data_IF_582973013997
#
_entry.id   IF_582973013997
#
_cell.length_a   1.000
_cell.length_b   1.000
_cell.length_c   1.000
_cell.angle_alpha   90.00
_cell.angle_beta   90.00
_cell.angle_gamma   90.00
#
_symmetry.space_group_name_H-M   'P 1'
#
loop_
_entity.id
_entity.type
_entity.pdbx_description
1 polymer ?
#
# COMPACT_ATOMS: atom_id res chain seq x y z
N UNK A 1 -33.10 -36.21 -30.29
CA UNK A 1 -32.92 -34.64 -30.04
C UNK A 1 -32.37 -33.82 -28.85
N UNK A 2 -33.30 -34.17 -27.44
CA UNK A 2 -33.09 -33.94 -26.57
C UNK A 2 -31.61 -33.77 -25.84
N UNK A 3 -30.96 -34.92 -26.13
CA UNK A 3 -29.44 -35.24 -25.84
C UNK A 3 -28.21 -34.11 -26.63
N UNK A 4 -29.00 -33.84 -27.69
CA UNK A 4 -27.54 -32.41 -28.87
C UNK A 4 -28.71 -31.18 -27.76
N UNK A 5 -29.44 -30.67 -27.33
CA UNK A 5 -29.86 -29.65 -27.10
C UNK A 5 -29.09 -29.59 -25.62
N UNK A 6 -29.02 -30.40 -24.60
CA UNK A 6 -28.33 -30.15 -23.56
C UNK A 6 -26.41 -30.43 -23.66
N UNK A 7 -26.22 -31.29 -24.41
CA UNK A 7 -24.34 -30.62 -25.22
C UNK A 7 -24.50 -29.21 -25.55
N UNK A 8 -25.31 -28.47 -26.56
CA UNK A 8 -25.08 -27.59 -27.00
C UNK A 8 -25.47 -26.04 -25.41
N UNK A 9 -26.32 -26.42 -24.69
CA UNK A 9 -26.38 -25.38 -23.48
C UNK A 9 -24.96 -25.59 -22.16
N UNK A 10 -24.74 -26.96 -22.51
CA UNK A 10 -24.00 -27.53 -21.46
C UNK A 10 -22.41 -26.41 -21.91
N UNK A 11 -22.26 -26.87 -23.35
CA UNK A 11 -21.18 -25.83 -23.84
C UNK A 11 -21.43 -24.13 -24.13
N UNK A 12 -22.70 -24.11 -24.11
CA UNK A 12 -22.36 -22.77 -24.52
C UNK A 12 -22.10 -22.14 -23.15
N UNK A 13 -23.11 -22.74 -21.59
CA UNK A 13 -22.82 -22.14 -19.95
C UNK A 13 -21.03 -21.97 -19.87
N UNK A 14 -20.22 -23.02 -20.67
CA UNK A 14 -19.00 -23.52 -20.21
C UNK A 14 -18.45 -22.22 -21.22
N UNK A 15 -18.31 -21.63 -22.09
CA UNK A 15 -17.94 -20.39 -23.00
C UNK A 15 -18.26 -19.35 -22.44
N UNK A 16 -19.43 -18.66 -22.26
CA UNK A 16 -20.06 -17.88 -21.00
C UNK A 16 -19.18 -17.75 -19.42
N UNK A 17 -18.80 -19.02 -18.83
CA UNK A 17 -18.04 -19.10 -17.80
C UNK A 17 -16.83 -18.52 -18.11
N UNK A 18 -16.27 -19.27 -19.30
CA UNK A 18 -14.80 -18.77 -19.11
C UNK A 18 -15.13 -17.60 -19.98
N UNK A 19 -15.77 -16.98 -20.27
CA UNK A 19 -15.75 -15.72 -20.88
C UNK A 19 -16.07 -14.98 -20.09
N UNK A 20 -16.62 -14.45 -18.81
CA UNK A 20 -16.89 -13.98 -17.85
C UNK A 20 -15.52 -14.76 -16.59
N UNK A 21 -14.91 -15.51 -16.66
CA UNK A 21 -13.50 -15.79 -16.02
C UNK A 21 -12.46 -15.22 -16.60
N UNK A 22 -12.11 -15.12 -18.06
CA UNK A 22 -11.53 -14.33 -18.91
C UNK A 22 -11.53 -12.50 -18.24
N UNK A 23 -12.43 -12.33 -18.50
CA UNK A 23 -13.12 -10.83 -17.55
C UNK A 23 -12.41 -10.28 -16.86
N UNK A 24 -12.45 -11.02 -15.70
CA UNK A 24 -12.06 -11.42 -14.50
C UNK A 24 -10.82 -11.07 -14.34
N UNK A 25 -10.09 -12.16 -15.05
CA UNK A 25 -8.34 -12.07 -15.41
C UNK A 25 -7.93 -10.83 -16.23
N UNK A 26 -8.42 -10.54 -16.76
CA UNK A 26 -7.98 -9.13 -17.75
C UNK A 26 -8.40 -8.18 -17.51
N UNK A 27 -8.57 -7.70 -15.91
CA UNK A 27 -8.87 -6.44 -15.14
C UNK A 27 -7.65 -6.26 -14.70
N UNK A 28 -7.48 -4.86 -15.53
CA UNK A 28 -6.05 -4.15 -14.81
C UNK A 28 -6.60 -3.31 -13.73
N UNK A 29 -5.73 -3.34 -12.92
CA UNK A 29 -5.85 -2.91 -11.25
C UNK A 29 -5.84 -1.18 -11.70
N UNK A 30 -6.41 -0.33 -11.15
CA UNK A 30 -6.82 1.28 -12.27
C UNK A 30 -7.37 1.83 -10.98
N UNK A 31 -7.39 1.55 -9.30
CA UNK A 31 -7.95 1.73 -8.33
C UNK A 31 -7.03 1.50 -6.98
N UNK A 32 -6.58 2.41 -6.56
CA UNK A 32 -5.85 1.81 -5.28
C UNK A 32 -6.54 2.73 -3.74
N UNK A 33 -6.52 2.73 -2.58
CA UNK A 33 -6.91 2.56 -1.47
C UNK A 33 -6.04 3.07 -0.34
N UNK A 34 -5.35 4.43 -0.30
CA UNK A 34 -4.38 4.71 0.97
C UNK A 34 -4.76 4.62 2.27
N UNK A 35 -4.97 3.47 3.24
CA UNK A 35 -5.23 3.94 5.07
C UNK A 35 -4.40 4.94 5.46
N UNK A 36 -4.67 6.27 5.55
CA UNK A 36 -3.84 7.36 6.32
C UNK A 36 -4.41 8.02 7.40
N UNK A 37 -5.66 7.18 8.01
CA UNK A 37 -6.48 7.49 9.23
C UNK A 37 -5.68 7.57 10.87
N UNK A 38 -4.59 7.05 10.82
CA UNK A 38 -3.84 6.90 11.73
C UNK A 38 -3.18 7.71 12.66
N UNK A 39 -3.48 7.47 14.07
CA UNK A 39 -2.68 8.62 15.13
C UNK A 39 -1.36 8.76 15.27
N UNK A 40 -0.39 7.93 14.56
CA UNK A 40 0.49 7.92 14.65
C UNK A 40 1.11 8.55 16.06
N UNK A 41 0.90 7.41 16.97
CA UNK A 41 1.20 7.61 18.69
C UNK A 41 2.51 7.37 18.62
N UNK A 42 3.41 5.96 17.72
CA UNK A 42 4.71 5.65 17.79
C UNK A 42 5.34 7.02 17.71
N UNK A 43 5.42 7.85 17.11
CA UNK A 43 6.24 9.20 16.43
C UNK A 43 5.70 10.55 17.16
N UNK A 44 5.46 10.20 17.98
CA UNK A 44 5.19 11.52 19.11
C UNK A 44 6.72 11.58 19.69
N UNK A 45 6.99 13.25 19.76
CA UNK A 45 5.58 14.04 19.32
C UNK A 45 5.36 15.06 18.25
N UNK A 46 6.37 14.62 17.02
CA UNK A 46 6.61 14.88 15.87
C UNK A 46 5.10 14.79 15.17
N UNK A 47 4.16 13.65 15.58
CA UNK A 47 2.49 13.60 14.71
C UNK A 47 1.65 14.47 15.33
N UNK A 48 2.15 15.15 16.83
CA UNK A 48 1.23 15.62 16.87
C UNK A 48 -0.21 17.04 16.44
N UNK A 49 0.54 17.35 15.43
CA UNK A 49 0.34 18.60 15.20
C UNK A 49 0.39 18.03 13.26
N UNK A 50 1.16 17.15 12.90
CA UNK A 50 1.41 16.49 11.48
C UNK A 50 0.81 15.32 11.50
N UNK A 51 0.08 14.81 10.10
CA UNK A 51 0.66 13.32 10.04
C UNK A 51 1.41 12.89 9.98
N UNK A 52 1.30 11.96 10.25
CA UNK A 52 2.91 10.99 10.14
C UNK A 52 3.24 10.88 8.44
N UNK A 53 1.66 10.71 7.75
CA UNK A 53 1.88 10.46 6.32
C UNK A 53 3.31 11.66 5.67
N UNK A 54 2.80 13.02 6.33
CA UNK A 54 3.22 14.32 6.33
C UNK A 54 4.99 14.74 6.52
N UNK A 55 5.10 13.49 7.89
CA UNK A 55 6.75 13.79 7.87
C UNK A 55 7.72 13.55 6.23
N UNK A 56 8.34 13.76 6.17
CA UNK A 56 9.33 14.66 4.92
C UNK A 56 9.71 13.58 5.04
N UNK A 57 10.63 13.04 3.67
CA UNK A 57 12.44 12.36 3.54
C UNK A 57 12.75 12.70 2.71
N UNK A 58 13.94 13.93 3.38
CA UNK A 58 14.65 15.32 2.65
C UNK A 58 13.39 16.10 2.28
N UNK A 59 12.99 16.34 1.12
CA UNK A 59 11.79 17.42 0.36
C UNK A 59 10.71 17.17 0.18
N UNK A 60 10.46 15.76 0.09
CA UNK A 60 9.73 15.30 -0.04
C UNK A 60 8.47 14.81 0.70
N UNK A 61 7.09 14.68 1.24
CA UNK A 61 6.23 14.04 1.95
C UNK A 61 6.57 12.42 2.08
N UNK A 62 6.20 11.69 2.99
CA UNK A 62 6.12 10.10 2.79
C UNK A 62 4.49 9.94 2.04
N UNK A 63 3.87 10.50 1.96
CA UNK A 63 2.53 10.18 1.19
C UNK A 63 2.32 10.04 -0.13
N UNK A 64 3.56 11.06 -0.67
CA UNK A 64 3.85 11.44 -2.59
C UNK A 64 4.73 10.85 -2.52
N UNK A 65 5.52 9.59 -2.08
CA UNK A 65 6.18 8.67 -2.09
C UNK A 65 5.07 7.26 -3.12
N UNK A 66 4.53 6.78 -1.80
CA UNK A 66 2.96 6.10 -2.33
C UNK A 66 2.23 6.20 -2.89
N UNK A 67 1.86 7.78 -3.17
CA UNK A 67 0.88 7.60 -4.50
C UNK A 67 1.83 8.06 -5.92
N UNK A 68 2.99 8.34 -6.42
CA UNK A 68 4.02 8.05 -7.34
C UNK A 68 4.36 6.52 -7.56
N UNK A 69 4.26 5.71 -6.50
CA UNK A 69 4.13 3.97 -6.37
C UNK A 69 2.94 3.97 -7.07
N UNK A 70 1.65 4.69 -6.72
CA UNK A 70 0.42 3.95 -7.40
C UNK A 70 0.79 4.35 -8.52
N UNK A 71 0.51 5.71 -8.94
CA UNK A 71 0.80 6.17 -10.86
C UNK A 71 1.51 5.52 -11.22
N UNK A 72 3.07 5.27 -10.83
CA UNK A 72 3.80 4.23 -11.62
C UNK A 72 3.17 2.59 -11.58
N UNK A 73 2.58 2.03 -11.16
CA UNK A 73 1.65 1.07 -11.35
C UNK A 73 0.97 0.59 -11.96
N UNK A 74 0.47 1.97 -13.02
CA UNK A 74 -0.46 1.89 -13.58
C UNK A 74 -1.90 2.37 -13.15
N UNK A 75 -2.19 3.05 -11.61
CA UNK A 75 -3.21 3.29 -10.80
C UNK A 75 -3.53 4.85 -11.76
N UNK A 76 -5.04 4.74 -11.86
CA UNK A 76 -5.50 6.16 -11.92
C UNK A 76 -6.45 6.92 -11.41
N UNK A 77 -6.82 6.13 -9.92
CA UNK A 77 -8.12 6.63 -9.15
C UNK A 77 -7.65 6.08 -7.84
N UNK A 78 -7.64 7.40 -6.80
CA UNK A 78 -6.84 6.98 -5.66
C UNK A 78 -7.94 7.37 -4.49
N UNK A 79 -8.14 6.58 -3.53
CA UNK A 79 -8.81 6.91 -2.62
C UNK A 79 -8.03 6.67 -1.35
N UNK A 80 -7.39 8.33 -1.05
CA UNK A 80 -6.73 8.24 0.47
C UNK A 80 -8.19 8.41 1.83
N UNK A 81 -7.90 7.34 2.51
CA UNK A 81 -8.59 7.28 4.01
C UNK A 81 -8.05 8.38 5.28
N UNK A 82 -8.86 9.17 5.45
CA UNK A 82 -7.87 10.48 6.23
C UNK A 82 -8.83 10.18 7.72
N UNK A 83 -8.61 10.85 8.49
CA UNK A 83 -9.20 11.48 9.69
C UNK A 83 -9.60 12.75 9.87
N UNK A 84 -10.08 13.07 11.14
CA UNK A 84 -10.13 14.27 11.43
C UNK A 84 -8.91 15.18 12.15
N UNK A 85 -8.41 16.34 11.59
CA UNK A 85 -7.45 16.94 11.37
C UNK A 85 -5.99 16.58 10.62
N UNK A 86 -6.55 15.94 9.52
CA UNK A 86 -5.33 15.68 8.63
C UNK A 86 -5.64 16.51 7.37
N UNK A 87 -5.90 17.39 7.52
CA UNK A 87 -6.19 18.69 6.10
C UNK A 87 -5.20 18.84 5.53
N UNK A 88 -3.84 18.76 5.77
CA UNK A 88 -2.33 18.96 5.15
C UNK A 88 -2.04 17.75 4.07
N UNK A 89 -2.91 16.74 4.35
CA UNK A 89 -2.73 15.81 3.59
C UNK A 89 -3.26 15.73 2.13
N UNK A 90 -4.73 16.66 2.30
CA UNK A 90 -5.14 16.85 1.35
C UNK A 90 -4.72 18.47 0.36
N UNK A 91 -4.19 19.36 1.37
CA UNK A 91 -3.67 20.29 0.61
C UNK A 91 -2.64 20.37 -0.11
N UNK A 92 -1.99 19.12 0.00
CA UNK A 92 -0.88 18.83 -0.30
C UNK A 92 -0.70 18.51 -1.77
N UNK A 93 -2.02 17.60 -2.13
CA UNK A 93 -2.23 17.51 -3.72
C UNK A 93 -3.22 18.49 -3.98
N UNK A 94 -3.80 19.53 -3.55
CA UNK A 94 -4.28 20.61 -3.65
C UNK A 94 -3.59 21.49 -4.84
N UNK A 95 -4.18 22.35 -5.91
CA UNK A 95 -3.49 23.15 -6.12
C UNK A 95 -3.16 24.75 -5.12
N UNK A 96 -2.17 25.11 -5.64
CA UNK A 96 -1.84 26.02 -4.31
C UNK A 96 -1.36 27.45 -5.32
N UNK A 97 -2.75 28.17 -5.68
CA UNK A 97 -2.70 29.26 -6.88
C UNK A 97 -2.03 30.80 -6.30
N UNK A 98 -1.69 30.65 -4.87
CA UNK A 98 -1.07 32.03 -4.41
C UNK A 98 0.71 31.76 -4.63
N UNK A 99 0.81 30.42 -3.98
CA UNK A 99 2.13 30.07 -4.16
C UNK A 99 2.84 29.85 -5.90
N UNK A 100 1.71 29.45 -6.60
CA UNK A 100 2.04 29.02 -7.99
C UNK A 100 2.81 30.25 -8.59
N UNK A 101 1.39 31.08 -8.52
CA UNK A 101 1.68 32.86 -8.97
C UNK A 101 2.63 33.42 -8.64
N UNK A 102 2.97 33.04 -7.10
CA UNK A 102 4.37 34.34 -6.85
C UNK A 102 5.66 33.21 -7.19
N UNK A 103 5.37 32.01 -7.57
CA UNK A 103 6.80 31.25 -7.85
C UNK A 103 6.96 32.06 -9.49
N UNK A 104 5.54 31.95 -10.26
CA UNK A 104 5.95 33.02 -12.03
C UNK A 104 6.61 33.99 -11.49
N UNK A 105 6.02 34.73 -10.82
CA UNK A 105 5.87 36.28 -11.04
C UNK A 105 7.80 36.63 -10.22
N UNK A 106 8.49 35.41 -9.88
CA UNK A 106 9.80 35.23 -9.11
C UNK A 106 10.60 34.64 -10.14
N UNK A 107 10.07 34.29 -11.39
CA UNK A 107 11.03 33.64 -12.18
C UNK A 107 11.77 32.31 -11.67
N UNK A 108 10.60 31.53 -10.63
CA UNK A 108 10.63 29.81 -10.48
C UNK A 108 9.94 29.21 -11.46
N UNK A 109 10.44 28.94 -12.85
CA UNK A 109 9.08 28.40 -13.38
C UNK A 109 9.32 26.76 -13.32
N UNK A 110 10.57 26.57 -13.11
CA UNK A 110 10.82 24.83 -13.00
C UNK A 110 9.73 24.47 -11.53
N UNK A 111 10.30 25.27 -10.50
CA UNK A 111 9.46 24.87 -9.02
C UNK A 111 7.97 25.02 -9.21
N UNK A 112 7.66 25.73 -9.58
CA UNK A 112 6.09 25.99 -10.09
C UNK A 112 5.46 24.68 -11.23
N UNK A 113 6.83 24.28 -12.25
CA UNK A 113 5.98 23.09 -12.85
C UNK A 113 5.99 21.68 -11.80
N UNK A 114 6.76 21.81 -10.84
CA UNK A 114 6.86 20.74 -9.89
C UNK A 114 5.83 20.61 -8.84
N UNK A 115 5.42 21.71 -8.49
CA UNK A 115 4.11 22.23 -7.68
C UNK A 115 2.77 21.84 -8.28
N UNK A 116 2.74 22.31 -9.52
CA UNK A 116 1.42 21.56 -10.86
C UNK A 116 1.26 20.28 -10.71
N UNK A 117 2.39 19.61 -11.17
CA UNK A 117 2.55 18.17 -11.48
C UNK A 117 2.34 17.59 -10.04
N UNK A 118 2.93 17.91 -9.03
CA UNK A 118 1.91 16.87 -7.89
C UNK A 118 0.20 17.05 -7.91
N UNK A 119 -0.44 18.31 -8.06
CA UNK A 119 -1.88 18.11 -7.86
C UNK A 119 -2.45 17.49 -9.34
N UNK A 120 -1.05 17.11 -10.02
CA UNK A 120 -2.16 16.07 -11.23
C UNK A 120 -1.55 14.75 -11.23
N UNK A 121 -0.69 14.03 -10.21
CA UNK A 121 -0.32 12.89 -10.18
C UNK A 121 -1.26 11.60 -10.28
N UNK A 122 -2.30 11.54 -10.05
CA UNK A 122 -3.69 11.00 -10.21
C UNK A 122 -4.84 12.16 -10.08
N UNK A 123 -5.98 10.72 -10.31
CA UNK A 123 -7.45 11.57 -9.52
C UNK A 123 -7.48 10.82 -8.04
N UNK A 124 -7.61 11.66 -7.06
CA UNK A 124 -7.21 11.70 -5.53
C UNK A 124 -8.51 11.99 -4.94
N UNK A 125 -9.14 11.24 -4.38
CA UNK A 125 -10.48 11.43 -3.68
C UNK A 125 -10.20 11.31 -2.19
N UNK A 126 -11.16 11.84 -1.20
CA UNK A 126 -10.67 11.64 0.21
C UNK A 126 -12.33 11.00 0.68
N UNK A 127 -11.73 10.34 1.71
CA UNK A 127 -12.79 9.90 2.64
C UNK A 127 -12.78 9.84 4.13
N UNK A 128 -13.42 10.45 4.93
CA UNK A 128 -12.74 10.12 6.28
C UNK A 128 -13.46 9.21 6.81
N UNK A 129 -12.52 8.37 7.52
CA UNK A 129 -12.90 7.09 8.33
C UNK A 129 -12.97 7.78 10.02
N UNK A 130 -14.59 7.88 10.06
CA UNK A 130 -14.76 8.53 11.24
C UNK A 130 -14.57 8.41 12.77
N UNK A 131 -14.46 6.94 12.70
CA UNK A 131 -13.72 6.49 14.24
C UNK A 131 -13.01 5.18 13.84
N UNK A 132 -11.58 5.42 14.32
CA UNK A 132 -10.73 4.37 14.14
C UNK A 132 -10.48 3.26 14.80
N UNK A 133 -11.24 2.08 13.87
CA UNK A 133 -11.68 0.85 14.20
C UNK A 133 -10.96 -0.13 13.66
N UNK A 134 -9.26 0.54 13.45
CA UNK A 134 -8.77 -0.49 12.57
C UNK A 134 -8.70 -0.46 11.11
N UNK A 135 -7.49 -1.02 10.98
CA UNK A 135 -7.09 -0.88 8.85
C UNK A 135 -8.28 -2.01 8.26
N UNK A 136 -8.69 -2.81 8.38
CA UNK A 136 -9.60 -3.39 8.02
C UNK A 136 -11.25 -2.61 7.93
N UNK A 137 -11.34 -1.78 8.53
CA UNK A 137 -12.83 -0.53 9.05
C UNK A 137 -12.41 0.31 8.02
N UNK A 138 -11.36 1.00 7.94
CA UNK A 138 -10.81 1.86 7.43
C UNK A 138 -10.66 1.84 5.23
N UNK A 139 -10.22 0.39 5.50
CA UNK A 139 -10.25 -0.06 4.04
C UNK A 139 -12.18 -0.50 3.06
N UNK A 140 -12.77 -0.82 4.28
CA UNK A 140 -14.18 -0.98 4.26
C UNK A 140 -14.98 0.43 4.25
N UNK A 141 -14.77 1.64 4.22
CA UNK A 141 -14.68 2.76 4.05
C UNK A 141 -14.56 2.99 2.76
N UNK A 142 -13.85 2.18 1.72
CA UNK A 142 -13.39 2.20 0.46
C UNK A 142 -14.69 1.33 -0.20
N UNK A 143 -15.84 0.92 0.01
CA UNK A 143 -16.55 0.13 -0.48
C UNK A 143 -17.45 0.70 -1.59
N UNK A 144 -17.77 1.91 -1.68
CA UNK A 144 -18.70 2.95 -2.37
C UNK A 144 -17.80 3.36 -3.63
N UNK A 145 -16.48 3.63 -3.11
CA UNK A 145 -15.18 4.14 -4.48
C UNK A 145 -15.14 2.67 -5.52
N UNK A 146 -14.63 2.01 -4.40
CA UNK A 146 -13.76 0.73 -5.63
C UNK A 146 -15.36 0.29 -6.00
N UNK A 147 -16.03 -0.14 -5.69
CA UNK A 147 -17.46 -0.94 -6.53
C UNK A 147 -17.46 -2.30 -6.53
N UNK A 148 -17.18 -2.88 -7.73
CA UNK A 148 -17.23 -4.31 -8.70
C UNK A 148 -15.70 -4.31 -8.73
N UNK A 149 -14.62 -3.71 -8.42
CA UNK A 149 -13.32 -3.24 -9.27
C UNK A 149 -12.28 -4.20 -8.06
N UNK A 150 -11.14 -4.72 -8.78
CA UNK A 150 -10.33 -5.32 -8.25
C UNK A 150 -9.18 -3.87 -7.52
N UNK A 151 -8.80 -3.97 -6.41
CA UNK A 151 -8.11 -2.41 -6.21
C UNK A 151 -6.62 -3.23 -5.01
N UNK A 152 -6.08 -2.02 -5.46
CA UNK A 152 -4.34 -2.08 -4.84
C UNK A 152 -5.01 -1.27 -3.08
N UNK A 153 -4.16 -1.94 -2.38
CA UNK A 153 -4.15 -1.24 -0.97
C UNK A 153 -2.74 -0.90 -0.64
N UNK A 154 -2.26 0.58 -0.54
CA UNK A 154 -0.99 1.14 0.15
C UNK A 154 -1.39 1.29 1.30
N UNK A 155 -0.24 0.92 2.46
CA UNK A 155 -0.11 1.68 3.73
C UNK A 155 0.50 2.65 3.90
N UNK A 156 -0.49 3.81 4.44
CA UNK A 156 -0.09 5.46 4.35
C UNK A 156 1.19 5.87 5.08
N UNK A 157 1.75 4.78 5.65
CA UNK A 157 2.91 4.75 6.61
C UNK A 157 4.16 3.97 6.02
N UNK A 158 3.92 3.27 4.87
CA UNK A 158 5.15 2.03 4.27
C UNK A 158 5.41 2.70 2.71
N UNK A 159 6.92 3.31 2.95
CA UNK A 159 7.67 3.64 2.05
C UNK A 159 8.18 2.43 1.35
N UNK A 160 8.55 2.35 -0.15
CA UNK A 160 8.83 1.53 -0.88
C UNK A 160 9.81 1.86 -1.76
N UNK A 161 11.03 1.72 -1.80
CA UNK A 161 11.66 2.52 -2.81
C UNK A 161 13.07 1.69 -4.02
N UNK A 162 12.55 1.45 -5.15
CA UNK A 162 13.41 0.00 -5.57
C UNK A 162 13.16 0.88 -7.21
N UNK A 163 13.73 -0.58 -8.26
CA UNK A 163 13.98 0.36 -9.81
C UNK A 163 12.11 -0.03 -10.00
N UNK A 164 11.75 -1.19 -9.33
CA UNK A 164 10.24 -1.09 -9.71
C UNK A 164 9.35 -1.05 -8.77
N UNK A 165 7.86 -0.67 -9.15
CA UNK A 165 7.13 -0.33 -8.11
C UNK A 165 6.76 -1.22 -6.89
N UNK A 166 6.74 -1.96 -6.07
CA UNK A 166 6.31 -2.73 -5.28
C UNK A 166 4.98 -2.95 -5.91
N UNK A 167 3.89 -2.04 -5.86
CA UNK A 167 2.50 -2.53 -6.16
C UNK A 167 2.16 -2.95 -7.70
N UNK A 168 2.96 -2.51 -8.55
CA UNK A 168 3.07 -3.31 -9.90
C UNK A 168 3.42 -4.18 -10.50
N UNK A 169 4.98 -4.81 -9.15
CA UNK A 169 4.74 -6.30 -9.36
C UNK A 169 3.67 -7.25 -8.47
N UNK A 170 2.66 -6.61 -7.73
CA UNK A 170 1.91 -7.34 -7.25
C UNK A 170 0.34 -6.95 -8.10
N UNK A 171 0.28 -6.29 -9.51
CA UNK A 171 -0.81 -6.20 -9.83
C UNK A 171 -0.32 -7.35 -11.28
N UNK A 172 0.80 -7.37 -11.47
CA UNK A 172 1.43 -8.18 -12.21
C UNK A 172 1.12 -9.82 -12.15
N UNK A 173 0.71 -9.69 -10.69
CA UNK A 173 0.63 -11.39 -9.98
C UNK A 173 -0.82 -11.44 -10.13
N UNK A 174 -1.79 -10.52 -9.73
CA UNK A 174 -3.17 -10.35 -9.79
C UNK A 174 -3.47 -10.96 -11.18
N UNK A 175 -3.06 -9.97 -12.19
CA UNK A 175 -3.36 -10.19 -13.59
C UNK A 175 -3.20 -11.22 -13.97
N UNK A 176 -1.92 -12.25 -13.60
CA UNK A 176 -1.07 -13.55 -13.86
C UNK A 176 -2.45 -15.00 -13.12
N UNK A 177 -2.76 -14.54 -12.17
CA UNK A 177 -3.44 -15.51 -11.33
C UNK A 177 -5.22 -15.57 -10.61
N UNK A 178 -5.62 -14.27 -10.85
CA UNK A 178 -6.94 -13.62 -10.81
C UNK A 178 -7.16 -13.80 -9.29
N UNK A 179 -6.25 -14.36 -8.19
CA UNK A 179 -6.65 -13.88 -6.73
C UNK A 179 -6.38 -13.30 -5.85
N UNK A 180 -6.50 -12.93 -4.79
CA UNK A 180 -6.13 -11.57 -3.84
C UNK A 180 -4.56 -11.90 -3.87
N UNK A 181 -3.85 -10.66 -3.64
CA UNK A 181 -2.27 -10.70 -3.56
C UNK A 181 -1.87 -9.73 -2.61
N UNK A 182 -0.41 -10.81 -2.09
CA UNK A 182 0.08 -9.79 -0.95
C UNK A 182 1.45 -9.61 -0.98
N UNK A 183 2.15 -8.40 -0.83
CA UNK A 183 3.40 -8.02 -0.83
C UNK A 183 3.97 -8.47 0.24
N UNK A 184 4.96 -9.43 0.30
CA UNK A 184 5.54 -10.16 1.62
C UNK A 184 6.83 -9.79 1.53
N UNK A 185 7.69 -10.49 2.67
CA UNK A 185 8.97 -9.84 2.65
C UNK A 185 9.55 -10.86 3.95
N UNK A 186 10.63 -12.02 4.02
CA UNK A 186 11.31 -12.44 5.01
C UNK A 186 11.96 -11.23 5.90
N UNK A 187 11.47 -11.49 7.58
CA UNK A 187 11.84 -10.61 8.47
C UNK A 187 12.13 -11.40 9.64
N UNK A 188 13.41 -10.75 10.28
CA UNK A 188 13.12 -11.65 11.66
C UNK A 188 12.57 -11.94 12.33
N UNK A 189 12.46 -13.53 13.29
CA UNK A 189 11.60 -14.13 14.08
C UNK A 189 11.07 -12.91 15.09
N UNK A 190 12.08 -12.06 15.38
CA UNK A 190 11.14 -11.42 16.67
C UNK A 190 10.51 -10.01 16.38
N UNK A 191 10.58 -9.41 14.51
CA UNK A 191 10.04 -8.44 14.00
C UNK A 191 8.60 -9.14 14.05
N UNK A 192 8.37 -10.20 13.35
CA UNK A 192 7.57 -11.20 12.74
C UNK A 192 6.19 -11.13 13.67
N UNK A 193 6.37 -10.94 15.17
CA UNK A 193 5.59 -11.20 16.18
C UNK A 193 5.19 -9.94 16.16
N UNK A 194 5.30 -8.89 15.80
CA UNK A 194 4.59 -7.17 15.55
C UNK A 194 4.08 -7.49 14.15
N UNK A 195 3.93 -8.23 13.13
CA UNK A 195 2.86 -7.81 11.66
C UNK A 195 2.15 -9.74 11.99
N UNK A 196 1.77 -9.79 10.75
CA UNK A 196 1.53 -11.37 10.54
C UNK A 196 2.04 -12.14 10.47
N UNK A 197 2.39 -13.20 10.65
CA UNK A 197 2.87 -14.81 10.14
C UNK A 197 2.08 -15.25 9.18
N UNK A 198 2.20 -15.56 7.97
CA UNK A 198 1.93 -16.39 6.89
C UNK A 198 2.27 -17.87 6.78
N UNK A 199 1.31 -18.53 5.96
CA UNK A 199 1.43 -20.19 5.94
C UNK A 199 1.70 -20.35 4.58
N UNK A 200 2.86 -20.12 3.96
CA UNK A 200 3.10 -19.91 2.41
C UNK A 200 3.59 -21.51 1.87
N UNK A 201 3.45 -21.56 0.62
CA UNK A 201 4.39 -22.66 0.20
C UNK A 201 4.77 -21.98 -1.21
N UNK A 202 6.20 -21.95 -1.69
CA UNK A 202 6.54 -21.69 -3.00
C UNK A 202 5.99 -22.35 -3.86
N UNK A 203 5.98 -21.22 -5.23
CA UNK A 203 5.45 -21.62 -6.00
C UNK A 203 6.49 -21.31 -7.32
N UNK A 204 7.05 -20.56 -7.53
CA UNK A 204 8.15 -19.81 -8.73
C UNK A 204 8.67 -18.75 -8.70
N UNK A 205 9.60 -18.24 -9.00
CA UNK A 205 10.70 -17.29 -8.68
C UNK A 205 10.33 -16.47 -7.20
N UNK A 206 9.88 -15.27 -7.12
CA UNK A 206 9.24 -14.73 -6.28
C UNK A 206 7.46 -14.96 -5.53
N UNK A 207 6.94 -15.55 -6.06
CA UNK A 207 5.87 -15.73 -5.58
C UNK A 207 5.30 -17.47 -5.19
N UNK A 208 4.43 -17.35 -3.93
CA UNK A 208 3.89 -17.63 -2.90
C UNK A 208 2.60 -18.31 -2.86
N UNK A 209 2.27 -19.37 -2.45
CA UNK A 209 0.63 -19.65 -2.16
C UNK A 209 0.54 -19.29 -0.64
N UNK A 210 -0.32 -18.51 -0.58
CA UNK A 210 -0.99 -18.13 0.89
C UNK A 210 -2.14 -19.14 1.61
N UNK A 211 -2.11 -19.58 2.23
CA UNK A 211 -3.72 -20.08 2.69
C UNK A 211 -3.83 -20.12 3.55
N UNK A 212 -3.22 -19.58 4.85
CA UNK A 212 -3.06 -18.81 6.21
C UNK A 212 -2.45 -17.56 7.04
N UNK A 213 -3.10 -17.27 7.71
CA UNK A 213 -2.29 -16.01 7.75
C UNK A 213 -2.82 -15.57 9.38
N UNK A 214 -1.98 -15.28 10.25
CA UNK A 214 -2.40 -14.90 11.59
C UNK A 214 -1.68 -13.34 12.10
N UNK A 215 -2.31 -12.52 12.43
CA UNK A 215 -2.07 -11.14 13.01
C UNK A 215 -1.16 -11.09 14.65
N UNK A 216 -0.36 -10.95 14.76
CA UNK A 216 0.59 -10.79 15.79
C UNK A 216 0.73 -12.01 16.42
N UNK A 217 1.33 -12.72 15.81
CA UNK A 217 1.29 -14.24 16.37
C UNK A 217 2.05 -14.74 17.61
N UNK A 218 1.59 -15.30 18.55
CA UNK A 218 2.32 -15.50 19.55
C UNK A 218 3.67 -16.42 19.20
N UNK A 219 5.04 -16.80 19.90
CA UNK A 219 5.87 -17.68 18.85
C UNK A 219 5.66 -18.89 18.49
N UNK A 220 4.54 -19.33 19.35
CA UNK A 220 4.04 -21.01 19.21
C UNK A 220 3.30 -21.49 17.69
N UNK A 221 2.59 -20.05 17.62
CA UNK A 221 1.44 -19.89 16.25
C UNK A 221 2.41 -19.42 15.31
N UNK A 222 3.32 -19.38 14.84
CA UNK A 222 4.84 -19.15 13.75
C UNK A 222 3.95 -19.53 12.94
N UNK A 223 4.12 -19.58 11.49
CA UNK A 223 4.08 -21.16 10.53
C UNK A 223 4.99 -20.16 9.50
N UNK A 224 5.11 -18.77 9.33
CA UNK A 224 6.70 -18.60 8.63
C UNK A 224 7.11 -17.29 9.17
N UNK A 225 8.74 -17.24 8.73
CA UNK A 225 9.14 -15.79 9.20
C UNK A 225 8.72 -14.89 7.75
N UNK A 226 7.83 -15.23 6.92
CA UNK A 226 7.20 -14.03 6.20
C UNK A 226 6.26 -13.27 6.23
N UNK A 227 6.49 -12.03 6.57
CA UNK A 227 5.64 -11.03 6.53
C UNK A 227 4.60 -10.39 5.56
N UNK A 228 3.11 -9.79 5.62
CA UNK A 228 2.92 -8.79 4.92
C UNK A 228 3.67 -7.33 4.98
N UNK A 229 3.78 -6.85 4.06
CA UNK A 229 4.65 -5.62 4.67
C UNK A 229 4.50 -4.25 2.99
N UNK A 230 3.11 -3.75 3.48
CA UNK A 230 2.58 -2.33 3.33
C UNK A 230 2.00 -2.25 2.23
N UNK A 231 1.62 -3.37 1.10
CA UNK A 231 1.15 -3.56 -0.31
C UNK A 231 0.39 -4.96 -0.37
N UNK A 232 -0.96 -4.69 -0.87
CA UNK A 232 -1.86 -5.66 -1.45
C UNK A 232 -2.81 -5.35 -2.33
N UNK A 233 -3.24 -6.58 -3.28
CA UNK A 233 -4.03 -6.64 -3.97
C UNK A 233 -5.48 -7.11 -4.06
N UNK A 234 -6.48 -6.81 -3.95
CA UNK A 234 -7.84 -7.62 -3.19
C UNK A 234 -8.88 -7.22 -4.19
N UNK A 235 -9.26 -8.17 -4.06
CA UNK A 235 -10.90 -8.49 -5.21
C UNK A 235 -12.05 -7.68 -3.89
N UNK A 236 -13.00 -7.54 -4.52
CA UNK A 236 -13.98 -6.79 -4.01
C UNK A 236 -15.12 -7.16 -3.37
N UNK A 237 -14.92 -8.73 -3.50
CA UNK A 237 -15.49 -10.09 -2.13
C UNK A 237 -14.88 -9.83 -1.00
N UNK A 238 -13.92 -9.20 -0.29
CA UNK A 238 -13.71 -8.91 0.82
C UNK A 238 -14.14 -7.72 1.04
N UNK A 239 -15.08 -7.25 0.80
CA UNK A 239 -16.28 -6.18 1.62
C UNK A 239 -17.58 -6.45 2.05
N UNK A 240 -18.00 -8.00 2.10
CA UNK A 240 -18.28 -8.84 2.42
C UNK A 240 -17.84 -9.34 3.79
N UNK A 241 -17.02 -9.83 3.69
CA UNK A 241 -15.96 -10.13 4.61
C UNK A 241 -15.95 -9.00 5.68
N UNK A 242 -15.17 -8.24 5.51
CA UNK A 242 -15.06 -6.90 6.27
C UNK A 242 -16.25 -6.47 7.15
N UNK A 243 -17.91 -6.45 6.42
CA UNK A 243 -19.00 -6.42 7.43
C UNK A 243 -19.65 -7.08 8.45
N UNK A 244 -19.08 -8.13 8.35
CA UNK A 244 -19.15 -8.75 9.24
C UNK A 244 -18.31 -9.35 9.99
N UNK A 245 -17.05 -8.90 10.18
CA UNK A 245 -16.32 -9.51 11.02
C UNK A 245 -16.26 -8.47 12.15
N UNK A 246 -15.35 -9.47 13.28
CA UNK A 246 -15.54 -8.81 14.62
C UNK A 246 -14.19 -8.32 15.03
N UNK A 247 -14.29 -7.21 15.55
CA UNK A 247 -13.13 -6.77 15.76
C UNK A 247 -11.90 -8.33 16.73
N UNK A 248 -11.00 -8.00 16.69
CA UNK A 248 -9.62 -9.17 16.50
C UNK A 248 -8.33 -8.58 17.45
N UNK A 249 -7.11 -8.63 17.31
CA UNK A 249 -6.51 -8.20 18.31
C UNK A 249 -6.47 -6.45 18.46
N UNK A 250 -6.21 -6.09 19.32
CA UNK A 250 -6.21 -5.12 19.70
C UNK A 250 -7.36 -4.18 19.91
N UNK A 251 -8.88 -5.01 19.82
CA UNK A 251 -10.00 -4.95 19.37
C UNK A 251 -10.26 -3.79 18.37
N UNK A 252 -9.60 -3.99 17.44
CA UNK A 252 -9.68 -3.37 16.14
C UNK A 252 -10.17 -4.47 14.61
N UNK A 253 -10.82 -3.61 13.81
CA UNK A 253 -11.08 -4.66 12.99
C UNK A 253 -9.89 -4.69 11.50
N UNK A 254 -9.26 -5.81 11.51
CA UNK A 254 -7.44 -6.16 11.04
C UNK A 254 -8.25 -6.87 9.94
N UNK A 255 -7.53 -5.75 8.93
CA UNK A 255 -7.71 -6.18 7.53
C UNK A 255 -6.76 -7.91 7.38
N UNK A 256 -5.73 -7.91 7.99
CA UNK A 256 -5.40 -9.14 8.12
C UNK A 256 -6.17 -10.38 8.72
N UNK A 257 -7.12 -10.21 9.55
CA UNK A 257 -8.76 -11.29 9.54
C UNK A 257 -9.54 -11.56 8.32
N UNK A 258 -9.48 -10.38 7.77
CA UNK A 258 -10.30 -10.69 6.68
C UNK A 258 -9.82 -11.00 5.11
N UNK A 259 -8.45 -10.51 5.20
CA UNK A 259 -7.87 -11.37 4.21
C UNK A 259 -7.30 -12.91 4.56
N UNK A 260 -7.25 -13.68 5.57
CA UNK A 260 -7.25 -14.54 6.14
C UNK A 260 -8.40 -15.54 5.61
N UNK A 261 -9.50 -14.90 5.52
CA UNK A 261 -11.03 -15.53 5.64
C UNK A 261 -10.99 -15.52 3.73
N UNK A 262 -10.44 -14.74 3.36
CA UNK A 262 -10.35 -14.77 2.04
C UNK A 262 -9.18 -15.65 1.38
N UNK A 263 -8.42 -16.11 2.23
CA UNK A 263 -7.47 -16.91 1.85
C UNK A 263 -7.61 -18.73 1.84
N UNK A 264 -8.55 -18.48 2.90
CA UNK A 264 -9.12 -20.18 3.46
C UNK A 264 -10.24 -20.04 2.34
N UNK A 265 -11.09 -19.29 1.75
CA UNK A 265 -11.87 -19.81 0.64
C UNK A 265 -11.45 -19.65 -0.53
N UNK A 266 -10.45 -19.33 -1.23
CA UNK A 266 -10.00 -19.09 -2.04
C UNK A 266 -8.38 -19.43 -2.73
N UNK A 267 -7.59 -19.07 -1.91
CA UNK A 267 -6.47 -18.93 -1.75
C UNK A 267 -6.41 -17.25 -1.78
N UNK A 268 -4.53 -16.84 -1.66
CA UNK A 268 -3.83 -16.25 -2.07
C UNK A 268 -2.44 -16.09 -2.83
N UNK A 269 -1.78 -15.02 -3.02
CA UNK A 269 -0.42 -15.25 -4.08
C UNK A 269 0.53 -13.68 -3.04
N UNK A 270 1.43 -14.72 -2.52
CA UNK A 270 2.38 -13.94 -1.55
C UNK A 270 3.43 -13.23 -3.09
N UNK A 271 3.61 -12.23 -3.12
CA UNK A 271 4.74 -12.00 -3.67
C UNK A 271 5.90 -10.67 -3.07
N UNK A 272 7.00 -11.60 -2.97
CA UNK A 272 8.52 -11.56 -2.50
C UNK A 272 9.02 -10.19 -3.47
N UNK A 273 8.40 -9.03 -2.95
CA UNK A 273 8.44 -7.46 -3.79
C UNK A 273 10.03 -7.11 -3.95
N UNK A 274 10.64 -6.49 -5.10
CA UNK A 274 12.07 -6.07 -4.71
C UNK A 274 11.65 -4.28 -4.56
N UNK A 275 12.94 -4.23 -3.80
CA UNK A 275 12.40 -2.51 -3.23
C UNK A 275 12.81 -2.56 -1.63
N UNK A 276 13.33 -1.49 -1.16
CA UNK A 276 13.70 -1.35 0.41
C UNK A 276 12.49 -0.85 1.21
N UNK A 277 11.66 -1.04 1.93
CA UNK A 277 10.75 -0.86 2.59
C UNK A 277 11.05 0.25 3.58
N UNK A 278 10.79 1.47 4.17
CA UNK A 278 11.12 2.11 5.62
C UNK A 278 9.38 2.42 6.03
N UNK A 279 9.63 1.51 7.20
CA UNK A 279 8.51 1.93 7.97
C UNK A 279 8.46 3.42 8.51
N UNK A 280 7.76 4.33 7.85
CA UNK A 280 7.39 5.60 8.68
C UNK A 280 6.53 6.46 10.13
N UNK A 281 5.98 4.72 10.03
CA UNK A 281 5.19 4.83 11.95
C UNK A 281 6.35 4.68 13.00
N UNK A 282 7.62 4.26 12.13
CA UNK A 282 8.78 4.44 13.58
C UNK A 282 10.17 5.64 13.56
N UNK A 283 10.30 5.96 14.79
CA UNK A 283 11.63 6.69 14.20
C UNK A 283 12.95 6.30 13.81
N UNK A 284 13.49 4.95 13.72
CA UNK A 284 14.56 4.21 12.86
C UNK A 284 14.07 4.64 11.39
N UNK A 285 13.00 3.32 11.02
CA UNK A 285 12.21 3.35 9.66
C UNK A 285 12.49 5.36 9.11
N UNK A 286 12.38 6.18 9.24
CA UNK A 286 12.13 7.38 9.37
C UNK A 286 13.43 8.04 8.83
N UNK A 287 14.20 7.82 9.76
CA UNK A 287 15.99 8.18 10.35
C UNK A 287 16.64 7.56 8.64
N UNK A 288 16.58 5.80 8.35
CA UNK A 288 16.73 5.49 7.20
C UNK A 288 16.11 5.78 6.21
N UNK A 289 14.81 6.03 6.06
CA UNK A 289 14.71 6.65 4.56
C UNK A 289 15.26 8.00 4.16
N UNK A 290 15.54 8.37 5.59
CA UNK A 290 16.38 10.07 5.67
C UNK A 290 17.47 10.02 4.85
N UNK A 291 18.65 9.20 5.66
CA UNK A 291 19.97 8.38 4.85
C UNK A 291 19.74 8.16 3.90
N UNK A 292 19.15 6.97 3.43
CA UNK A 292 19.20 6.39 2.03
C UNK A 292 19.06 7.00 1.18
N UNK A 293 17.88 8.10 1.13
CA UNK A 293 17.77 8.99 0.16
C UNK A 293 18.24 10.12 0.21
N UNK A 294 18.80 11.04 1.46
CA UNK A 294 19.46 11.99 1.14
C UNK A 294 21.21 11.44 0.76
N UNK A 295 21.34 10.49 0.70
CA UNK A 295 22.92 10.10 0.05
C UNK A 295 22.50 10.21 -1.68
N UNK A 296 21.11 10.13 -1.80
CA UNK A 296 20.87 9.87 -3.80
C UNK A 296 20.05 11.06 -4.13
N UNK A 297 20.30 12.01 -3.05
CA UNK A 297 19.45 13.39 -3.50
C UNK A 297 20.24 14.09 -4.59
N UNK A 298 19.58 14.46 -5.75
CA UNK A 298 20.24 15.54 -6.39
C UNK A 298 21.30 17.11 -6.26
N UNK A 299 20.37 17.22 -5.14
CA UNK A 299 20.79 18.94 -4.56
C UNK A 299 21.98 18.61 -3.47
N UNK A 300 22.06 17.91 -2.66
CA UNK A 300 22.24 17.24 -1.01
C UNK A 300 23.33 16.37 -0.79
N UNK A 301 23.03 15.44 -2.21
CA UNK A 301 23.78 13.83 -1.78
C UNK A 301 25.16 14.11 -1.66
N UNK A 302 25.82 14.76 -2.52
CA UNK A 302 27.25 14.89 -2.61
C UNK A 302 27.93 15.56 -0.97
N UNK A 303 27.13 16.60 -0.51
CA UNK A 303 27.30 17.10 0.65
C UNK A 303 27.10 16.33 1.45
N UNK A 304 25.89 15.34 1.69
CA UNK A 304 25.95 14.83 2.24
C UNK A 304 26.44 13.55 2.88
N UNK A 305 26.76 13.28 1.50
CA UNK A 305 28.03 11.90 1.81
C UNK A 305 29.25 12.40 2.94
N UNK A 306 29.98 13.58 2.13
CA UNK A 306 31.08 13.93 2.86
C UNK A 306 30.36 14.12 4.53
N UNK A 307 29.81 15.04 4.67
CA UNK A 307 29.16 14.99 6.41
C UNK A 307 29.36 13.81 6.68
N UNK A 308 28.48 12.90 6.55
CA UNK A 308 28.46 11.12 7.06
C UNK A 308 29.38 11.15 7.53
N UNK A 309 30.79 10.83 6.18
CA UNK A 309 31.95 10.51 6.63
C UNK A 309 33.10 11.33 7.42
N UNK A 310 32.83 12.43 8.10
CA UNK A 310 32.87 13.25 8.78
C UNK A 310 32.17 12.80 10.36
N UNK A 311 30.99 12.55 10.49
CA UNK A 311 30.49 12.03 11.49
C UNK A 311 30.80 10.80 12.05
N UNK A 312 30.78 10.16 10.79
CA UNK A 312 31.70 8.20 11.14
C UNK A 312 32.66 8.34 12.16
N UNK A 313 33.77 9.44 11.46
CA UNK A 313 35.46 9.70 12.04
C UNK A 313 34.91 10.23 13.01
N UNK A 314 33.49 11.21 13.63
CA UNK A 314 34.12 11.55 15.40
C UNK A 314 33.17 10.98 16.31
N UNK A 315 32.40 10.22 15.82
CA UNK A 315 32.10 9.39 16.84
C UNK A 315 32.44 7.55 16.37
N UNK A 316 33.07 7.60 15.47
CA UNK A 316 34.28 6.11 15.96
C UNK A 316 33.08 5.59 15.19
N UNK A 317 32.69 5.30 14.43
CA UNK A 317 31.71 3.99 13.63
C UNK A 317 32.19 3.85 12.32
#
# INVERSE_FOLDING_TARGET
MLFCLLCTVAYNLQLILSYFYQEEIDAKIKKAVIPAAGLGTRVLPASKAMPKEMLPIVDKPAIQYIVEEAVKSGIEDILIITSRGKTTVEDHFDRAPELEHKLLNSGKEKVYEEMVAISNLANIQYIRQKETKGLGHAVYCAKAFVGNDPFAVLYGDDVIIGEKPACGQLCEAYEQYGSGVVGIKEVPTEQILKYCSLKTKHLEGNRYSVTDMIEKPRREQLFSNYAILGRCILPPKIFPILEHLKPGAGGEIQLTDAMRELAVIEGMIGVEYEGTRYDMGNKLGILQAIVEVGLKHPEVGDDFRSYLAEICRKYGI
#
